data_IF_100198072128
#
_entry.id   IF_100198072128
#
_cell.length_a   1.000
_cell.length_b   1.000
_cell.length_c   1.000
_cell.angle_alpha   90.00
_cell.angle_beta   90.00
_cell.angle_gamma   90.00
#
_symmetry.space_group_name_H-M   'P 1'
#
loop_
_entity.id
_entity.type
_entity.pdbx_description
1 polymer ?
#
# COMPACT_ATOMS: atom_id res chain seq x y z
N UNK A 1 -30.21 -29.13 9.70
CA UNK A 1 -30.64 -30.06 9.15
C UNK A 1 -30.56 -30.94 9.68
N UNK A 2 -31.08 -31.81 10.56
CA UNK A 2 -30.81 -33.46 10.68
C UNK A 2 -30.99 -34.18 9.44
N UNK A 3 -29.70 -34.99 8.95
CA UNK A 3 -29.74 -35.94 8.51
C UNK A 3 -30.69 -37.60 8.58
N UNK A 4 -31.79 -38.04 7.64
CA UNK A 4 -31.84 -39.40 8.16
C UNK A 4 -31.19 -40.45 7.88
N UNK A 5 -30.46 -40.21 7.48
CA UNK A 5 -29.44 -41.08 6.42
C UNK A 5 -28.24 -41.62 7.09
N UNK A 6 -27.27 -42.24 7.64
CA UNK A 6 -25.75 -42.59 8.08
C UNK A 6 -25.15 -43.26 7.10
N UNK A 7 -24.36 -41.92 5.98
CA UNK A 7 -23.96 -42.53 4.95
C UNK A 7 -22.25 -42.66 5.30
N UNK A 8 -21.83 -44.04 5.20
CA UNK A 8 -20.55 -43.59 5.57
C UNK A 8 -19.55 -43.68 4.61
N UNK A 9 -19.07 -42.44 5.08
CA UNK A 9 -17.70 -41.62 3.51
C UNK A 9 -18.83 -40.59 3.23
N UNK A 10 -19.94 -40.51 3.56
CA UNK A 10 -20.27 -38.85 2.81
C UNK A 10 -19.72 -37.74 3.30
N UNK A 11 -18.64 -37.39 4.13
CA UNK A 11 -18.37 -36.73 4.70
C UNK A 11 -16.99 -36.04 3.69
N UNK A 12 -16.21 -37.30 3.07
CA UNK A 12 -15.07 -36.98 2.53
C UNK A 12 -15.59 -36.75 1.11
N UNK A 13 -16.39 -37.61 0.44
CA UNK A 13 -16.96 -37.03 -0.77
C UNK A 13 -17.49 -35.73 -0.30
N UNK A 14 -18.61 -35.03 -0.37
CA UNK A 14 -19.07 -33.93 -0.02
C UNK A 14 -17.97 -32.85 0.13
N UNK A 15 -16.41 -33.34 0.77
CA UNK A 15 -15.25 -32.55 0.91
C UNK A 15 -14.77 -32.30 -0.29
N UNK A 16 -14.50 -33.71 -0.91
CA UNK A 16 -13.89 -33.44 -2.05
C UNK A 16 -14.51 -32.70 -3.32
N UNK A 17 -15.61 -32.53 -3.10
CA UNK A 17 -16.63 -31.88 -4.41
C UNK A 17 -16.42 -30.09 -3.88
N UNK A 18 -16.41 -29.81 -2.50
CA UNK A 18 -16.47 -28.84 -1.92
C UNK A 18 -15.05 -27.96 -2.34
N UNK A 19 -13.79 -28.89 -2.48
CA UNK A 19 -12.41 -28.12 -2.64
C UNK A 19 -12.13 -28.12 -4.51
N UNK A 20 -13.10 -28.93 -5.60
CA UNK A 20 -13.16 -28.97 -6.83
C UNK A 20 -14.20 -27.70 -7.19
N UNK A 21 -14.94 -27.00 -6.18
CA UNK A 21 -15.68 -25.91 -6.49
C UNK A 21 -15.38 -24.94 -6.53
N UNK A 22 -14.57 -24.12 -7.64
CA UNK A 22 -13.79 -22.87 -7.57
C UNK A 22 -14.65 -21.67 -7.13
N UNK A 23 -15.86 -21.98 -6.53
CA UNK A 23 -16.89 -20.77 -6.06
C UNK A 23 -16.17 -20.68 -4.59
N UNK A 24 -16.12 -22.37 -3.90
CA UNK A 24 -15.89 -22.45 -2.09
C UNK A 24 -14.65 -21.52 -2.73
N UNK A 25 -13.64 -22.38 -3.14
CA UNK A 25 -12.22 -21.84 -3.25
C UNK A 25 -11.92 -20.83 -2.68
N UNK A 26 -12.76 -19.72 -4.12
CA UNK A 26 -12.50 -18.24 -3.80
C UNK A 26 -13.28 -17.85 -2.39
N UNK A 27 -14.22 -18.42 -1.40
CA UNK A 27 -14.66 -18.11 -0.23
C UNK A 27 -13.86 -18.74 0.78
N UNK A 28 -13.27 -19.90 0.63
CA UNK A 28 -11.87 -20.57 1.35
C UNK A 28 -10.72 -19.79 1.63
N UNK A 29 -10.98 -18.32 1.28
CA UNK A 29 -9.81 -17.29 2.02
C UNK A 29 -9.51 -18.04 3.18
N UNK A 30 -8.43 -18.78 3.48
CA UNK A 30 -7.54 -19.27 4.82
C UNK A 30 -7.39 -17.55 5.34
N UNK A 31 -7.27 -17.40 6.39
CA UNK A 31 -6.85 -15.83 6.94
C UNK A 31 -5.15 -16.62 6.55
N UNK A 32 -4.81 -15.40 5.32
CA UNK A 32 -3.63 -15.55 5.29
C UNK A 32 -2.35 -15.11 6.57
N UNK A 33 -1.71 -16.61 7.17
CA UNK A 33 -0.60 -16.10 8.19
C UNK A 33 0.50 -15.42 7.39
N UNK A 34 0.07 -13.86 6.76
CA UNK A 34 0.94 -13.39 6.44
C UNK A 34 2.58 -13.88 7.18
N UNK A 35 3.69 -14.35 6.19
CA UNK A 35 5.17 -14.83 6.77
C UNK A 35 5.69 -13.47 6.79
N UNK A 36 6.23 -12.97 7.81
CA UNK A 36 6.78 -11.69 8.31
C UNK A 36 8.16 -11.92 7.43
N UNK A 37 8.11 -11.03 6.45
CA UNK A 37 9.53 -11.17 5.61
C UNK A 37 10.34 -10.66 6.02
N UNK A 38 11.86 -10.70 6.56
CA UNK A 38 12.85 -9.93 6.89
C UNK A 38 12.73 -8.08 6.50
N UNK A 39 12.78 -7.46 7.34
CA UNK A 39 12.69 -5.96 7.04
C UNK A 39 14.16 -5.93 6.46
N UNK A 40 14.15 -5.13 5.20
CA UNK A 40 14.88 -4.92 4.69
C UNK A 40 16.31 -4.19 5.23
N UNK A 41 17.27 -4.28 4.99
CA UNK A 41 18.51 -3.79 5.43
C UNK A 41 18.16 -1.99 5.87
N UNK A 42 17.82 -1.39 4.95
CA UNK A 42 17.88 -0.07 4.58
C UNK A 42 16.85 0.49 5.92
N UNK A 43 15.91 -0.44 6.45
CA UNK A 43 15.30 0.15 7.62
C UNK A 43 15.41 -0.51 8.72
N UNK A 44 16.85 -1.49 8.89
CA UNK A 44 17.31 -1.71 10.35
C UNK A 44 18.85 -1.28 11.01
N UNK A 45 19.40 -1.12 9.50
CA UNK A 45 21.01 -0.60 9.77
C UNK A 45 21.07 1.11 10.57
N UNK A 46 21.72 1.10 11.61
CA UNK A 46 22.14 2.27 12.42
C UNK A 46 23.10 3.21 11.33
N UNK A 47 22.44 4.27 11.42
CA UNK A 47 23.46 5.44 10.98
C UNK A 47 22.56 6.67 10.55
N UNK A 48 23.33 7.88 10.31
CA UNK A 48 22.40 8.86 10.53
C UNK A 48 21.01 9.72 9.75
N UNK A 49 20.64 10.83 10.43
CA UNK A 49 18.86 10.50 10.18
C UNK A 49 18.84 10.88 8.23
N UNK A 50 18.15 10.97 7.25
CA UNK A 50 18.18 11.07 5.77
C UNK A 50 19.37 10.37 4.84
N UNK A 51 20.11 9.77 5.42
CA UNK A 51 21.05 8.54 5.42
C UNK A 51 20.35 8.00 4.01
N UNK A 52 19.25 7.49 4.44
CA UNK A 52 18.46 6.49 3.69
C UNK A 52 16.97 6.76 4.06
N UNK A 53 16.51 7.09 2.53
CA UNK A 53 15.10 7.22 2.77
C UNK A 53 14.28 6.90 1.53
N UNK A 54 12.47 7.21 1.65
CA UNK A 54 12.13 7.24 0.14
C UNK A 54 11.69 8.47 -0.07
N UNK A 55 11.01 8.58 -1.12
CA UNK A 55 10.59 9.72 -1.93
C UNK A 55 9.14 9.07 -2.81
N UNK A 56 8.17 9.95 -2.39
CA UNK A 56 6.87 9.32 -3.24
C UNK A 56 6.10 11.37 -3.30
N UNK A 57 5.15 10.78 -4.09
CA UNK A 57 4.28 11.86 -4.46
C UNK A 57 2.71 12.03 -4.22
N UNK A 58 2.56 12.79 -3.66
CA UNK A 58 0.95 12.90 -3.12
C UNK A 58 0.30 13.56 -4.53
N UNK A 59 -0.71 13.08 -5.21
CA UNK A 59 -1.02 13.67 -6.44
C UNK A 59 -1.38 15.13 -6.67
N UNK A 60 -2.27 15.58 -7.81
CA UNK A 60 -1.94 17.11 -7.97
C UNK A 60 -3.45 17.33 -7.41
N UNK A 61 -2.78 18.14 -6.75
CA UNK A 61 -3.53 19.25 -5.99
C UNK A 61 -3.99 20.55 -6.73
N UNK A 62 -5.14 20.89 -6.74
CA UNK A 62 -5.48 22.34 -7.44
C UNK A 62 -5.17 23.29 -6.36
N UNK A 63 -4.07 24.22 -6.46
CA UNK A 63 -3.91 25.40 -5.53
C UNK A 63 -3.83 26.38 -6.07
N UNK A 64 -4.64 27.29 -5.50
CA UNK A 64 -5.05 29.18 -5.74
C UNK A 64 -4.27 29.27 -4.77
N UNK A 65 -2.89 30.47 -5.24
CA UNK A 65 -1.65 30.86 -4.60
C UNK A 65 -2.23 32.58 -4.24
N UNK A 66 -3.42 32.69 -4.12
CA UNK A 66 -3.97 34.00 -3.75
C UNK A 66 -5.58 34.00 -3.60
N UNK A 67 -6.53 34.84 -3.13
CA UNK A 67 -8.15 34.69 -3.40
C UNK A 67 -8.38 35.79 -3.89
N UNK A 68 -9.39 35.44 -4.71
CA UNK A 68 -9.62 36.71 -6.24
C UNK A 68 -10.41 36.47 -7.05
N UNK A 69 -11.06 37.25 -7.76
CA UNK A 69 -12.24 36.74 -8.82
C UNK A 69 -11.38 36.39 -9.89
N UNK A 70 -11.13 35.14 -10.70
CA UNK A 70 -10.57 35.18 -11.86
C UNK A 70 -8.98 34.57 -11.53
N UNK A 71 -8.43 34.12 -10.66
CA UNK A 71 -7.71 33.56 -10.61
C UNK A 71 -7.75 31.62 -10.45
N UNK A 72 -6.76 31.78 -11.42
CA UNK A 72 -6.57 30.08 -11.85
C UNK A 72 -6.08 29.15 -10.91
N UNK A 73 -6.78 28.32 -10.82
CA UNK A 73 -6.07 27.01 -10.02
C UNK A 73 -4.81 26.48 -10.67
N UNK A 74 -4.22 26.09 -10.00
CA UNK A 74 -2.64 25.40 -10.52
C UNK A 74 -2.25 24.26 -10.17
N UNK A 75 -1.96 23.14 -10.92
CA UNK A 75 -2.00 21.79 -10.70
C UNK A 75 -0.83 21.68 -10.01
N UNK A 76 -0.63 21.41 -8.66
CA UNK A 76 0.59 21.34 -7.55
C UNK A 76 0.66 19.88 -7.39
N UNK A 77 1.70 19.49 -6.95
CA UNK A 77 1.87 17.70 -6.03
C UNK A 77 2.79 18.25 -4.92
N UNK A 78 2.99 17.41 -3.76
CA UNK A 78 3.08 17.42 -2.60
C UNK A 78 4.44 16.08 -2.88
N UNK A 79 5.65 16.26 -2.97
CA UNK A 79 6.91 15.83 -2.93
C UNK A 79 6.95 15.28 -1.72
N UNK A 80 7.25 14.34 -1.41
CA UNK A 80 6.96 13.57 0.56
C UNK A 80 8.28 12.86 0.43
N UNK A 81 9.16 13.45 0.87
CA UNK A 81 10.57 12.57 1.45
C UNK A 81 10.75 11.91 3.18
N UNK A 82 10.29 10.90 2.98
CA UNK A 82 10.47 9.93 4.31
C UNK A 82 11.60 9.63 4.51
N UNK A 83 12.01 9.34 6.07
CA UNK A 83 13.55 9.14 6.10
C UNK A 83 13.10 7.67 6.88
N UNK A 84 13.85 6.92 6.46
CA UNK A 84 13.49 5.68 6.75
C UNK A 84 14.38 4.94 8.48
N UNK A 85 15.33 5.78 8.56
CA UNK A 85 15.31 5.51 10.36
C UNK A 85 14.66 6.72 11.30
N UNK A 86 14.18 8.07 10.86
CA UNK A 86 13.85 8.67 11.97
C UNK A 86 12.67 8.72 12.04
N UNK A 87 11.77 8.16 10.95
CA UNK A 87 10.18 8.43 10.23
C UNK A 87 10.11 9.75 10.00
N UNK A 88 10.91 10.69 10.10
CA UNK A 88 10.83 12.12 9.30
C UNK A 88 10.80 12.15 8.21
N UNK A 89 9.30 13.34 8.01
CA UNK A 89 8.69 13.67 6.82
C UNK A 89 9.17 15.15 6.54
N UNK A 90 10.03 15.09 5.49
CA UNK A 90 10.03 16.54 4.78
C UNK A 90 8.85 16.57 3.33
N UNK A 91 8.46 17.64 3.04
CA UNK A 91 7.07 18.13 2.56
C UNK A 91 7.77 18.91 1.47
N UNK A 92 7.50 19.10 0.71
CA UNK A 92 7.98 20.15 -0.67
C UNK A 92 6.60 19.80 -1.68
N UNK A 93 6.69 21.35 -2.19
CA UNK A 93 5.12 21.34 -3.20
C UNK A 93 6.03 22.11 -4.45
N UNK A 94 5.54 21.26 -5.37
CA UNK A 94 6.25 21.39 -6.29
C UNK A 94 5.05 20.98 -7.96
N UNK A 95 5.30 21.93 -8.96
CA UNK A 95 4.70 22.17 -10.15
C UNK A 95 4.98 20.48 -11.07
N UNK A 96 5.81 20.55 -11.26
CA UNK A 96 5.91 19.30 -12.26
C UNK A 96 7.26 18.20 -11.53
N UNK A 97 6.76 17.37 -11.85
CA UNK A 97 7.35 15.70 -11.78
C UNK A 97 8.68 15.65 -12.10
N UNK A 98 9.94 16.41 -12.66
CA UNK A 98 10.96 16.23 -13.05
C UNK A 98 11.96 16.01 -12.60
N UNK A 99 12.73 15.36 -12.52
CA UNK A 99 13.56 14.23 -11.88
C UNK A 99 15.08 15.81 -11.63
N UNK A 100 15.17 16.69 -12.02
CA UNK A 100 15.91 17.99 -11.39
C UNK A 100 15.33 18.88 -10.65
N UNK A 101 14.14 18.75 -10.46
CA UNK A 101 13.25 19.95 -9.04
C UNK A 101 13.81 18.82 -8.12
N UNK A 102 13.73 17.53 -7.99
CA UNK A 102 13.96 16.77 -6.71
C UNK A 102 15.49 16.38 -6.55
N UNK A 103 15.95 16.51 -7.20
CA UNK A 103 17.71 16.59 -7.21
C UNK A 103 18.21 17.31 -7.05
N UNK A 104 17.91 18.62 -6.88
CA UNK A 104 18.43 19.89 -6.36
C UNK A 104 19.00 19.82 -4.42
N UNK A 105 17.75 19.44 -3.86
CA UNK A 105 18.03 19.32 -2.52
C UNK A 105 18.56 18.58 -1.57
#
# INVERSE_FOLDING_TARGET
MKQKYWIVGAKTAILREVRRCVTCDRFSSEFSQKTMAALPAARVNLGRAFLKGGMDFAGPFLITLRSGRGVKAIKMHVCIFACFKTKAIHLELESDLSTQTSIAH
#
